data_IF_734207451407
#
_entry.id   IF_734207451407
#
_cell.length_a   1.000
_cell.length_b   1.000
_cell.length_c   1.000
_cell.angle_alpha   90.00
_cell.angle_beta   90.00
_cell.angle_gamma   90.00
#
_symmetry.space_group_name_H-M   'P 1'
#
loop_
_entity.id
_entity.type
_entity.pdbx_description
1 polymer ?
#
# COMPACT_ATOMS: atom_id res chain seq x y z
N UNK A 1 22.31 2.93 -2.83
CA UNK A 1 21.50 2.18 -1.74
C UNK A 1 20.34 2.20 -2.54
N UNK A 2 19.53 0.91 -1.80
CA UNK A 2 17.80 1.09 -2.40
C UNK A 2 17.01 0.72 -1.11
N UNK A 3 16.07 1.07 -1.28
CA UNK A 3 14.70 1.01 0.13
C UNK A 3 14.06 0.36 -0.09
N UNK A 4 13.26 -0.35 1.24
CA UNK A 4 11.95 -0.60 1.40
C UNK A 4 11.09 0.36 1.30
N UNK A 5 9.84 0.52 0.05
CA UNK A 5 8.73 1.71 0.50
C UNK A 5 8.02 0.60 1.24
N UNK A 6 6.85 1.65 2.17
CA UNK A 6 5.73 1.00 3.10
C UNK A 6 4.54 2.16 2.64
N UNK A 7 3.74 1.50 1.70
CA UNK A 7 2.62 2.41 1.20
C UNK A 7 1.30 1.89 1.94
N UNK A 8 0.57 2.62 2.41
CA UNK A 8 -0.44 2.13 3.56
C UNK A 8 -1.75 2.71 2.21
N UNK A 9 -2.94 0.78 2.40
CA UNK A 9 -3.87 1.26 1.32
C UNK A 9 -5.18 1.00 2.33
N UNK A 10 -5.90 1.92 2.51
CA UNK A 10 -7.19 1.51 3.24
C UNK A 10 -8.47 0.70 2.31
N UNK A 11 -9.05 -0.04 3.21
CA UNK A 11 -10.26 -0.51 2.48
C UNK A 11 -10.83 0.38 1.65
N UNK A 12 -11.30 -0.57 0.14
CA UNK A 12 -11.44 -0.06 -1.14
C UNK A 12 -12.76 1.06 -1.02
N UNK A 13 -13.58 0.30 -0.75
CA UNK A 13 -15.01 0.93 0.01
C UNK A 13 -14.80 2.58 0.53
N UNK A 14 -13.82 2.88 1.39
CA UNK A 14 -14.03 3.70 2.85
C UNK A 14 -12.82 4.97 1.91
N UNK A 15 -11.99 4.21 1.02
CA UNK A 15 -10.65 5.41 0.01
C UNK A 15 -11.80 6.70 -0.72
N UNK A 16 -10.88 7.65 -1.09
CA UNK A 16 -11.06 8.68 -1.74
C UNK A 16 -12.16 9.48 -1.71
N UNK A 17 -13.17 9.59 -0.95
CA UNK A 17 -14.05 10.78 -0.37
C UNK A 17 -14.62 11.41 -1.18
N UNK A 18 -13.72 12.50 -1.10
CA UNK A 18 -13.35 13.58 -2.05
C UNK A 18 -13.60 13.54 -3.58
N UNK A 19 -13.73 12.04 -4.03
CA UNK A 19 -14.29 11.77 -5.59
C UNK A 19 -15.92 11.39 -5.73
N UNK A 20 -16.63 12.13 -4.55
CA UNK A 20 -17.89 10.73 -4.44
C UNK A 20 -18.47 11.99 -5.22
N UNK A 21 -18.29 13.11 -5.30
CA UNK A 21 -19.45 14.00 -6.42
C UNK A 21 -19.12 13.56 -7.93
N UNK A 22 -18.00 13.35 -7.96
CA UNK A 22 -17.42 12.67 -9.83
C UNK A 22 -17.38 11.37 -10.44
N UNK A 23 -17.29 10.10 -8.81
CA UNK A 23 -17.25 8.86 -9.23
C UNK A 23 -18.12 8.14 -7.86
N UNK A 24 -19.39 7.72 -8.13
CA UNK A 24 -20.03 7.44 -7.15
C UNK A 24 -19.74 6.03 -6.48
N UNK A 25 -20.21 4.93 -5.56
CA UNK A 25 -19.66 3.84 -4.56
C UNK A 25 -19.19 2.94 -5.50
N UNK A 26 -19.93 3.04 -6.97
CA UNK A 26 -19.72 1.54 -7.92
C UNK A 26 -18.87 2.03 -8.20
N UNK A 27 -18.13 3.00 -8.73
CA UNK A 27 -16.95 3.11 -9.53
C UNK A 27 -15.57 3.67 -8.51
N UNK A 28 -15.70 4.48 -7.53
CA UNK A 28 -14.54 4.58 -6.57
C UNK A 28 -13.99 3.70 -5.97
N UNK A 29 -14.38 2.64 -5.61
CA UNK A 29 -13.42 1.53 -5.47
C UNK A 29 -12.47 0.96 -6.24
N UNK A 30 -12.97 1.18 -7.62
CA UNK A 30 -12.09 0.35 -8.97
C UNK A 30 -11.21 2.34 -9.05
N UNK A 31 -11.19 3.19 -9.12
CA UNK A 31 -10.48 4.03 -9.02
C UNK A 31 -9.23 4.03 -7.96
N UNK A 32 -9.74 3.79 -6.59
CA UNK A 32 -8.85 3.44 -5.59
C UNK A 32 -7.84 2.46 -5.80
N UNK A 33 -8.59 1.12 -6.45
CA UNK A 33 -7.60 0.60 -6.70
C UNK A 33 -6.44 0.67 -7.76
N UNK A 34 -7.27 1.76 -8.67
CA UNK A 34 -6.15 1.59 -10.14
C UNK A 34 -5.15 2.60 -9.43
N UNK A 35 -5.33 3.64 -8.75
CA UNK A 35 -3.93 4.60 -8.10
C UNK A 35 -3.16 3.98 -6.98
N UNK A 36 -3.29 2.80 -6.23
CA UNK A 36 -2.32 2.05 -5.27
C UNK A 36 -1.56 1.04 -6.49
N UNK A 37 -2.36 0.52 -7.42
CA UNK A 37 -1.77 -0.01 -8.84
C UNK A 37 -0.39 0.57 -9.39
N UNK A 38 -0.59 1.66 -9.98
CA UNK A 38 -0.17 2.87 -10.73
C UNK A 38 1.30 3.23 -9.87
N UNK A 39 0.67 3.65 -8.16
CA UNK A 39 2.11 4.20 -7.60
C UNK A 39 2.62 2.69 -7.26
N UNK A 40 2.35 1.30 -6.70
CA UNK A 40 2.76 0.41 -6.54
C UNK A 40 3.80 0.02 -8.03
N UNK A 41 3.23 0.14 -8.99
CA UNK A 41 4.11 -0.34 -10.52
C UNK A 41 5.06 0.71 -10.81
N UNK A 42 4.72 2.09 -10.73
CA UNK A 42 6.02 2.90 -10.19
C UNK A 42 7.15 2.95 -9.65
N UNK A 43 6.50 2.42 -8.26
CA UNK A 43 7.48 2.25 -7.07
C UNK A 43 8.28 1.13 -7.33
N UNK A 44 8.01 0.01 -7.56
CA UNK A 44 8.62 -1.21 -8.00
C UNK A 44 9.44 -0.93 -9.69
N UNK A 45 9.18 0.14 -10.34
CA UNK A 45 10.37 0.28 -11.22
C UNK A 45 11.20 1.11 -11.05
N UNK A 46 11.22 1.84 -9.71
CA UNK A 46 12.20 2.98 -9.18
C UNK A 46 13.82 2.07 -8.75
N UNK A 47 14.73 2.38 -9.68
CA UNK A 47 15.54 1.65 -9.55
C UNK A 47 16.62 1.72 -8.09
N UNK A 48 16.12 2.86 -7.35
CA UNK A 48 15.98 3.04 -5.83
C UNK A 48 15.42 2.06 -5.12
N UNK A 49 14.45 1.72 -5.41
CA UNK A 49 13.57 0.45 -4.47
C UNK A 49 14.36 -0.60 -4.60
N UNK A 50 14.14 -1.79 -3.53
CA UNK A 50 14.41 -2.50 -4.00
C UNK A 50 12.99 -3.38 -3.11
N UNK A 51 12.24 -3.00 -2.58
CA UNK A 51 11.03 -3.40 -2.51
C UNK A 51 9.80 -2.55 -1.94
N UNK A 52 8.55 -2.86 -2.22
CA UNK A 52 7.16 -2.14 -1.37
C UNK A 52 6.56 -2.98 -0.62
N UNK A 53 6.25 -2.59 0.66
CA UNK A 53 5.49 -3.28 1.32
C UNK A 53 4.38 -2.65 1.55
N UNK A 54 2.82 -3.40 1.14
CA UNK A 54 1.76 -2.85 1.24
C UNK A 54 1.17 -3.14 2.17
N UNK A 55 0.57 -1.84 3.31
CA UNK A 55 -0.14 -2.17 4.43
C UNK A 55 -1.68 -1.89 4.14
N UNK A 56 -2.43 -3.27 4.19
CA UNK A 56 -3.51 -3.22 3.66
C UNK A 56 -4.54 -4.33 4.53
N UNK A 57 -5.82 -4.10 4.95
CA UNK A 57 -6.48 -5.58 5.27
C UNK A 57 -7.57 -5.98 3.81
N UNK A 58 -7.73 -5.16 3.18
CA UNK A 58 -9.05 -5.29 2.26
C UNK A 58 -8.10 -6.31 1.05
N UNK A 59 -8.52 -7.45 0.84
CA UNK A 59 -8.51 -9.06 0.38
C UNK A 59 -8.07 -8.52 -1.48
N UNK A 60 -9.26 -7.45 -1.68
CA UNK A 60 -9.16 -7.14 -3.69
C UNK A 60 -7.59 -6.87 -3.56
N UNK A 61 -7.63 -5.44 -2.43
CA UNK A 61 -6.37 -4.70 -2.58
C UNK A 61 -4.86 -5.55 -2.52
N UNK A 62 -5.57 -6.30 -1.54
CA UNK A 62 -3.74 -7.38 -1.13
C UNK A 62 -3.37 -8.08 -2.09
N UNK A 63 -4.42 -8.44 -3.32
CA UNK A 63 -4.33 -9.58 -3.92
C UNK A 63 -4.26 -9.02 -5.26
N UNK A 64 -4.38 -8.05 -6.07
CA UNK A 64 -4.20 -7.33 -7.17
C UNK A 64 -2.53 -6.44 -6.70
N UNK A 65 -1.95 -6.37 -5.51
CA UNK A 65 -0.88 -5.35 -5.96
C UNK A 65 0.38 -6.27 -5.25
N UNK A 66 -0.16 -7.46 -4.68
CA UNK A 66 0.85 -8.89 -4.86
C UNK A 66 1.15 -9.36 -5.98
N UNK A 67 0.18 -9.14 -6.90
CA UNK A 67 0.24 -9.82 -8.51
C UNK A 67 1.17 -8.74 -9.58
N UNK A 68 1.57 -7.66 -8.51
CA UNK A 68 2.31 -6.81 -9.18
C UNK A 68 3.57 -6.72 -8.82
N UNK A 69 4.07 -7.82 -7.31
CA UNK A 69 5.29 -8.29 -7.02
C UNK A 69 5.25 -7.28 -5.56
N UNK A 70 4.47 -6.13 -5.21
CA UNK A 70 4.62 -6.14 -3.83
C UNK A 70 4.06 -6.91 -2.46
N UNK A 71 4.76 -6.61 -1.68
CA UNK A 71 5.17 -7.80 -0.40
C UNK A 71 3.79 -6.72 0.33
N UNK A 72 2.61 -7.96 1.23
CA UNK A 72 1.65 -7.96 1.53
C UNK A 72 1.65 -8.01 3.24
N UNK A 73 1.31 -7.25 3.96
CA UNK A 73 1.67 -7.01 5.16
C UNK A 73 -0.06 -6.69 5.84
N UNK A 74 -0.30 -7.68 6.91
CA UNK A 74 -1.70 -7.32 7.27
C UNK A 74 -2.08 -5.54 8.34
N UNK A 75 -3.18 -5.15 8.03
CA UNK A 75 -3.19 -3.79 8.79
C UNK A 75 -3.09 -4.24 10.27
N UNK A 76 -2.82 -3.20 10.70
CA UNK A 76 -2.64 -2.90 12.09
C UNK A 76 -3.64 -2.64 12.73
N UNK A 77 -5.01 -3.45 13.62
CA UNK A 77 -6.01 -3.10 14.01
C UNK A 77 -6.28 -1.82 14.63
N UNK A 78 -6.76 -0.73 14.28
CA UNK A 78 -7.44 0.40 15.14
C UNK A 78 -6.55 1.61 15.07
N UNK A 79 -5.40 1.43 14.55
CA UNK A 79 -4.50 2.69 15.16
C UNK A 79 -4.18 3.64 14.03
N UNK A 80 -5.16 3.84 12.74
CA UNK A 80 -5.24 4.66 11.60
C UNK A 80 -3.55 4.36 10.62
N UNK A 81 -3.74 5.77 10.40
CA UNK A 81 -2.38 6.09 8.94
C UNK A 81 -1.39 5.50 9.64
N UNK A 82 -1.20 6.45 10.40
CA UNK A 82 0.55 6.37 11.53
C UNK A 82 0.65 5.28 12.15
N UNK A 83 -0.05 4.17 12.57
CA UNK A 83 -0.05 2.62 12.97
C UNK A 83 0.27 1.93 12.13
N UNK A 84 -0.13 2.14 11.08
CA UNK A 84 -0.30 1.19 10.28
C UNK A 84 1.19 1.55 9.20
N UNK A 85 1.65 2.67 9.33
CA UNK A 85 3.03 2.65 8.71
C UNK A 85 3.81 2.55 9.50
N UNK A 86 3.93 2.82 10.81
CA UNK A 86 4.59 1.91 11.54
C UNK A 86 5.22 0.84 11.99
N UNK A 87 3.99 -0.35 11.91
CA UNK A 87 3.49 -1.67 11.79
C UNK A 87 4.28 -2.25 10.44
N UNK A 88 3.99 -1.33 9.27
CA UNK A 88 5.01 -2.10 7.90
C UNK A 88 6.12 -1.37 8.21
N UNK A 89 6.78 -0.50 8.94
CA UNK A 89 7.86 -0.20 9.10
C UNK A 89 8.74 -1.32 9.71
N UNK A 90 7.83 -1.62 10.65
CA UNK A 90 8.77 -2.60 11.78
C UNK A 90 9.16 -4.01 10.79
N UNK A 91 7.80 -4.79 10.03
CA UNK A 91 7.81 -5.55 9.38
C UNK A 91 9.15 -5.88 8.05
N UNK A 92 8.92 -4.29 7.34
CA UNK A 92 10.33 -4.10 6.24
C UNK A 92 11.69 -4.15 7.40
N UNK A 93 11.49 -3.81 8.13
CA UNK A 93 13.33 -4.19 9.20
C UNK A 93 13.48 -5.53 9.67
N UNK A 94 12.31 -6.06 10.00
CA UNK A 94 12.43 -7.31 10.21
C UNK A 94 13.35 -7.68 9.39
N UNK A 95 12.27 -7.95 8.28
CA UNK A 95 12.46 -8.65 6.90
C UNK A 95 13.74 -8.13 6.20
N UNK A 96 14.15 -6.78 5.81
CA UNK A 96 15.31 -6.43 5.45
C UNK A 96 16.37 -5.62 6.41
N UNK A 97 16.93 -6.21 7.49
CA UNK A 97 17.31 -4.98 8.77
C UNK A 97 18.47 -3.62 8.40
N UNK A 98 19.05 -4.19 6.91
CA UNK A 98 20.34 -3.30 6.78
C UNK A 98 19.68 -2.13 5.62
N UNK A 99 18.31 -2.46 5.08
CA UNK A 99 17.86 -2.23 3.90
C UNK A 99 17.06 -0.66 4.67
N UNK A 100 17.37 0.80 4.23
CA UNK A 100 16.14 1.98 4.87
C UNK A 100 15.15 1.65 4.33
N UNK A 101 14.32 2.17 5.38
CA UNK A 101 12.62 1.95 4.94
C UNK A 101 12.12 3.88 5.13
N UNK A 102 11.17 3.84 3.61
CA UNK A 102 10.65 5.42 3.75
C UNK A 102 9.28 4.89 3.41
#
# INVERSE_FOLDING_TARGET
MQWTLVVPVKPLALAKSRLSDTADDGVRPGLALAFAQDTVAAALACPAVADVAVVTDDARAGRELAALGAGIVAGEPGGGLNAALAHGAAVARATRPKCPVA
#
